data_IF_621314395260
#
_entry.id   IF_621314395260
#
_cell.length_a   1.000
_cell.length_b   1.000
_cell.length_c   1.000
_cell.angle_alpha   90.00
_cell.angle_beta   90.00
_cell.angle_gamma   90.00
#
_symmetry.space_group_name_H-M   'P 1'
#
loop_
_entity.id
_entity.type
_entity.pdbx_description
1 polymer ?
#
# COMPACT_ATOMS: atom_id res chain seq x y z
N UNK A 1 4.33 -0.96 19.07
CA UNK A 1 3.35 -0.17 18.49
C UNK A 1 2.96 -0.46 17.01
N UNK A 2 3.82 0.23 16.45
CA UNK A 2 3.52 0.86 15.01
C UNK A 2 3.08 -0.72 14.16
N UNK A 3 4.48 -1.85 14.28
CA UNK A 3 3.95 -2.88 13.54
C UNK A 3 2.82 -3.85 13.77
N UNK A 4 2.53 -3.73 14.73
CA UNK A 4 1.07 -4.59 15.31
C UNK A 4 -0.03 -3.47 14.77
N UNK A 5 -0.20 -2.73 14.48
CA UNK A 5 -0.90 -1.76 13.78
C UNK A 5 -0.96 -1.50 12.28
N UNK A 6 0.47 -1.66 11.88
CA UNK A 6 0.28 -2.38 10.09
C UNK A 6 -0.02 -3.72 10.28
N UNK A 7 0.69 -4.89 10.47
CA UNK A 7 -0.23 -6.50 10.55
C UNK A 7 -1.78 -6.60 11.00
N UNK A 8 -2.10 -5.29 11.55
CA UNK A 8 -4.09 -5.67 11.74
C UNK A 8 -4.32 -4.92 10.65
N UNK A 9 -3.97 -3.77 9.80
CA UNK A 9 -4.13 -2.57 8.87
C UNK A 9 -4.24 -3.56 7.40
N UNK A 10 -2.99 -3.92 7.48
CA UNK A 10 -2.52 -5.40 6.58
C UNK A 10 -3.91 -6.49 6.16
N UNK A 11 -3.95 -6.70 7.52
CA UNK A 11 -5.01 -8.29 7.73
C UNK A 11 -6.33 -8.09 7.43
N UNK A 12 -6.89 -6.81 7.88
CA UNK A 12 -8.02 -5.99 7.47
C UNK A 12 -8.09 -5.57 5.90
N UNK A 13 -7.28 -5.12 5.00
CA UNK A 13 -7.57 -4.76 3.74
C UNK A 13 -7.31 -6.09 3.18
N UNK A 14 -6.32 -6.66 3.25
CA UNK A 14 -6.19 -7.96 2.82
C UNK A 14 -7.67 -9.40 2.32
N UNK A 15 -8.35 -8.95 3.60
CA UNK A 15 -8.89 -9.54 4.44
C UNK A 15 -10.50 -9.16 3.08
N UNK A 16 -10.94 -7.68 3.45
CA UNK A 16 -11.83 -7.56 2.71
C UNK A 16 -11.38 -7.22 1.11
N UNK A 17 -10.24 -7.51 0.75
CA UNK A 17 -10.48 -7.93 -0.79
C UNK A 17 -10.23 -9.37 -1.49
N UNK A 18 -10.76 -9.91 -0.19
CA UNK A 18 -10.84 -11.33 -0.33
C UNK A 18 -9.55 -12.78 -0.89
N UNK A 19 -8.34 -11.61 -0.66
CA UNK A 19 -7.22 -12.30 -0.52
C UNK A 19 -6.69 -13.00 0.69
N UNK A 20 -6.33 -14.63 0.23
CA UNK A 20 -5.68 -15.20 0.86
C UNK A 20 -4.46 -14.94 1.75
N UNK A 21 -4.48 -15.12 3.46
CA UNK A 21 -3.56 -14.20 4.34
C UNK A 21 -2.72 -15.44 4.84
N UNK A 22 -1.57 -15.78 3.79
CA UNK A 22 -0.33 -16.78 4.33
C UNK A 22 0.34 -15.58 5.31
N UNK A 23 0.61 -15.92 6.43
CA UNK A 23 1.32 -15.24 7.37
C UNK A 23 2.52 -14.80 6.80
N UNK A 24 3.33 -15.14 5.90
CA UNK A 24 4.65 -14.97 5.48
C UNK A 24 4.69 -14.14 4.39
N UNK A 25 3.29 -13.83 3.71
CA UNK A 25 3.36 -12.91 2.49
C UNK A 25 2.62 -11.85 3.37
N UNK A 26 1.75 -11.47 4.40
CA UNK A 26 1.63 -10.51 4.91
C UNK A 26 2.51 -9.78 5.93
N UNK A 27 3.61 -10.66 6.53
CA UNK A 27 4.85 -10.43 7.13
C UNK A 27 5.95 -9.42 6.29
N UNK A 28 6.08 -10.55 5.03
CA UNK A 28 6.94 -9.64 3.34
C UNK A 28 6.30 -8.14 3.40
N UNK A 29 5.13 -8.07 3.25
CA UNK A 29 4.62 -7.17 2.76
C UNK A 29 4.42 -5.73 4.20
N UNK A 30 3.90 -6.44 5.82
CA UNK A 30 4.70 -5.34 6.77
C UNK A 30 6.02 -4.77 6.66
N UNK A 31 7.00 -5.53 6.40
CA UNK A 31 8.13 -5.47 6.78
C UNK A 31 8.33 -4.16 5.55
N UNK A 32 8.46 -4.70 4.41
CA UNK A 32 8.58 -3.73 3.01
C UNK A 32 7.68 -2.54 3.37
N UNK A 33 6.80 -2.18 4.22
CA UNK A 33 5.74 -1.23 4.12
C UNK A 33 6.39 -0.50 5.44
N UNK A 34 7.37 -1.06 6.52
CA UNK A 34 8.01 -0.71 7.32
C UNK A 34 9.20 0.30 7.40
N UNK A 35 10.07 -0.10 6.26
CA UNK A 35 10.77 0.03 5.77
C UNK A 35 10.62 1.26 4.80
N UNK A 36 9.54 1.15 3.72
CA UNK A 36 9.41 2.02 3.13
C UNK A 36 8.45 3.36 3.89
N UNK A 37 7.95 3.36 4.88
CA UNK A 37 7.05 4.32 5.66
C UNK A 37 7.82 4.96 6.69
N UNK A 38 9.50 4.64 6.77
CA UNK A 38 10.16 5.48 7.38
C UNK A 38 10.57 6.58 6.11
N UNK A 39 10.99 6.05 5.18
CA UNK A 39 11.32 6.83 3.97
C UNK A 39 10.18 8.10 3.34
N UNK A 40 9.31 7.73 3.58
CA UNK A 40 8.13 8.45 3.29
C UNK A 40 7.38 9.16 4.07
N UNK A 41 7.84 9.07 5.78
CA UNK A 41 7.41 9.95 6.48
C UNK A 41 7.75 11.34 6.96
N UNK A 42 9.37 11.78 6.04
CA UNK A 42 9.73 12.98 6.42
C UNK A 42 8.77 14.09 5.54
N UNK A 43 8.53 13.67 4.70
CA UNK A 43 7.34 14.49 3.48
C UNK A 43 6.01 14.62 2.53
N UNK A 44 5.74 13.62 3.28
CA UNK A 44 4.44 13.22 2.15
C UNK A 44 3.29 13.18 2.57
N UNK A 45 2.24 13.51 2.25
CA UNK A 45 0.83 13.46 2.25
C UNK A 45 0.45 11.73 3.04
N UNK A 46 1.12 10.88 2.66
CA UNK A 46 0.32 10.00 3.25
C UNK A 46 1.41 9.29 4.18
N UNK A 47 1.94 9.93 4.89
CA UNK A 47 2.41 9.60 6.21
C UNK A 47 1.82 8.68 7.00
N UNK A 48 0.49 8.76 7.59
CA UNK A 48 -0.24 7.50 8.11
C UNK A 48 -0.61 5.80 7.80
N UNK A 49 -0.35 5.60 8.83
CA UNK A 49 -0.13 4.02 8.61
C UNK A 49 -1.70 3.71 7.12
N UNK A 50 -2.53 4.58 8.15
CA UNK A 50 -4.38 4.55 7.20
C UNK A 50 -4.32 4.66 6.00
N UNK A 51 -3.63 5.48 5.09
CA UNK A 51 -3.21 6.02 3.82
C UNK A 51 -2.45 4.83 3.32
N UNK A 52 -1.03 4.95 3.99
CA UNK A 52 -0.01 4.27 3.32
C UNK A 52 0.29 2.63 2.74
N UNK A 53 -0.80 2.09 3.83
CA UNK A 53 -0.83 0.60 4.30
C UNK A 53 -1.71 0.19 2.70
N UNK A 54 -3.00 0.65 2.07
CA UNK A 54 -3.63 0.29 1.03
C UNK A 54 -2.62 0.73 -0.44
N UNK A 55 -1.73 1.45 -0.76
CA UNK A 55 -1.29 1.90 -1.16
C UNK A 55 0.30 0.91 -1.61
N UNK A 56 0.61 0.49 -0.66
CA UNK A 56 1.95 -0.36 -0.54
C UNK A 56 1.24 -2.13 -0.91
N UNK A 57 0.11 -1.78 -0.40
CA UNK A 57 -0.78 -3.33 -0.50
C UNK A 57 -0.76 -3.15 -2.51
N UNK A 58 -1.33 -2.34 -2.85
CA UNK A 58 -1.53 -2.39 -3.89
C UNK A 58 -0.33 -2.46 -5.13
N UNK A 59 0.98 -1.78 -4.72
CA UNK A 59 2.34 -1.34 -5.47
C UNK A 59 2.71 -3.29 -5.32
N UNK A 60 2.64 -3.80 -4.05
CA UNK A 60 2.86 -5.14 -3.93
C UNK A 60 2.32 -6.10 -4.73
N UNK A 61 1.15 -6.50 -4.86
CA UNK A 61 0.44 -6.96 -5.79
C UNK A 61 0.49 -7.17 -6.96
N UNK A 62 0.52 -5.99 -7.48
CA UNK A 62 1.01 -5.57 -8.66
C UNK A 62 2.29 -5.92 -9.48
N UNK A 63 3.12 -5.95 -8.43
CA UNK A 63 4.56 -6.18 -8.60
C UNK A 63 4.75 -7.99 -9.14
N UNK A 64 4.21 -8.22 -7.80
CA UNK A 64 3.58 -9.59 -8.55
C UNK A 64 2.45 -10.76 -9.07
N UNK A 65 2.26 -9.48 -10.33
CA UNK A 65 1.40 -9.72 -11.31
C UNK A 65 -0.18 -10.18 -10.95
N UNK A 66 -0.28 -9.87 -9.62
CA UNK A 66 -2.35 -9.80 -9.03
C UNK A 66 -2.40 -8.63 -9.40
N UNK A 67 -3.49 -8.90 -10.35
CA UNK A 67 -4.77 -7.36 -11.08
C UNK A 67 -5.87 -7.07 -9.66
N UNK A 68 -5.08 -5.95 -8.92
CA UNK A 68 -6.16 -5.44 -8.14
C UNK A 68 -7.12 -4.79 -8.54
N UNK A 69 -8.76 -4.15 -8.19
CA UNK A 69 -9.44 -3.29 -9.15
C UNK A 69 -9.51 -2.79 -7.83
N UNK A 70 -8.76 -1.35 -8.28
CA UNK A 70 -8.59 0.08 -7.81
C UNK A 70 -9.87 0.54 -7.09
N UNK A 71 -11.37 0.09 -7.55
CA UNK A 71 -12.23 0.34 -6.70
C UNK A 71 -12.35 -0.57 -5.35
N UNK A 72 -12.58 -1.81 -4.87
CA UNK A 72 -12.68 -3.06 -4.17
C UNK A 72 -11.56 -2.41 -3.81
N UNK A 73 -10.57 -1.93 -3.66
CA UNK A 73 -9.30 -1.48 -2.86
C UNK A 73 -9.69 -0.11 -2.25
N UNK A 74 -10.56 0.95 -3.07
CA UNK A 74 -10.54 2.24 -1.97
C UNK A 74 -11.98 1.56 -1.20
N UNK A 75 -12.55 0.53 -1.36
CA UNK A 75 -14.20 0.58 -0.97
C UNK A 75 -13.58 -0.49 0.45
N UNK A 76 -12.29 -1.06 0.63
CA UNK A 76 -12.35 -1.68 1.60
C UNK A 76 -10.92 -0.91 2.65
N UNK A 77 -10.41 0.42 2.02
CA UNK A 77 -9.81 1.28 2.89
C UNK A 77 -10.21 2.36 3.00
N UNK A 78 -9.22 3.54 3.37
CA UNK A 78 -9.62 4.87 4.12
C UNK A 78 -9.01 5.53 2.85
N UNK A 79 -8.50 5.06 2.09
CA UNK A 79 -7.87 6.19 0.88
C UNK A 79 -9.28 6.66 -0.39
N UNK A 80 -9.26 7.52 -0.79
CA UNK A 80 -10.06 8.28 -1.22
C UNK A 80 -9.29 7.89 -3.03
N UNK A 81 -10.26 8.15 -4.13
CA UNK A 81 -10.18 8.32 -5.53
C UNK A 81 -8.94 8.41 -5.80
N UNK A 82 -8.79 9.99 -5.36
CA UNK A 82 -7.60 11.26 -5.92
C UNK A 82 -6.45 10.77 -4.67
N UNK A 83 -6.66 10.37 -3.84
CA UNK A 83 -5.77 9.78 -3.42
C UNK A 83 -4.74 8.56 -3.98
N UNK A 84 -5.68 7.85 -4.28
CA UNK A 84 -4.98 6.45 -5.15
C UNK A 84 -4.22 7.07 -6.33
N UNK A 85 -5.33 8.32 -7.09
CA UNK A 85 -4.64 8.21 -8.66
C UNK A 85 -4.00 9.40 -8.60
N UNK A 86 -3.92 10.15 -7.46
CA UNK A 86 -2.49 11.32 -7.39
C UNK A 86 -1.09 10.29 -6.95
N UNK A 87 -0.80 9.32 -6.06
CA UNK A 87 -0.06 8.55 -5.80
C UNK A 87 0.70 7.57 -6.97
N UNK A 88 -0.58 7.41 -7.84
CA UNK A 88 0.24 6.75 -8.55
C UNK A 88 1.06 7.27 -10.06
N UNK A 89 0.41 9.08 -9.89
CA UNK A 89 0.56 9.79 -10.99
C UNK A 89 2.52 10.18 -10.15
N UNK A 90 2.47 10.68 -9.10
CA UNK A 90 3.66 10.53 -8.29
C UNK A 90 4.28 9.51 -8.71
N UNK A 91 4.20 8.42 -8.65
CA UNK A 91 5.05 7.00 -8.56
C UNK A 91 5.43 7.01 -10.07
N UNK A 92 4.29 7.22 -10.82
CA UNK A 92 4.54 7.23 -12.77
C UNK A 92 5.96 8.21 -13.26
N UNK A 93 5.36 9.53 -12.83
CA UNK A 93 6.11 10.22 -12.96
C UNK A 93 7.70 10.42 -12.30
N UNK A 94 8.02 9.70 -11.04
CA UNK A 94 9.21 9.27 -10.32
C UNK A 94 10.33 7.73 -11.18
N UNK A 95 9.38 6.89 -11.29
CA UNK A 95 9.89 6.09 -12.35
C UNK A 95 10.25 6.74 -13.79
N UNK A 96 9.92 7.49 -14.28
CA UNK A 96 10.13 8.16 -15.81
C UNK A 96 11.42 8.77 -15.11
N UNK A 97 11.66 9.23 -14.61
CA UNK A 97 12.46 10.28 -13.96
C UNK A 97 14.08 9.36 -14.19
N UNK A 98 13.85 8.05 -13.78
CA UNK A 98 15.10 7.00 -13.77
C UNK A 98 15.29 6.32 -15.16
N UNK A 99 14.38 6.28 -15.70
CA UNK A 99 14.50 5.64 -17.30
C UNK A 99 14.32 6.75 -18.52
N UNK A 100 14.22 7.80 -18.24
CA UNK A 100 14.61 9.05 -18.94
C UNK A 100 15.87 9.82 -19.00
#
# INVERSE_FOLDING_TARGET
>A
MLKTKLEWKFSKVLCGLGLPQSDKVRDSMVAKCFRIHHILRESSKYNTVERLTPIIIYIYLTLQNFRINKSDLISVSRISHSELYNFLYQLNNHLCRFYS
#
